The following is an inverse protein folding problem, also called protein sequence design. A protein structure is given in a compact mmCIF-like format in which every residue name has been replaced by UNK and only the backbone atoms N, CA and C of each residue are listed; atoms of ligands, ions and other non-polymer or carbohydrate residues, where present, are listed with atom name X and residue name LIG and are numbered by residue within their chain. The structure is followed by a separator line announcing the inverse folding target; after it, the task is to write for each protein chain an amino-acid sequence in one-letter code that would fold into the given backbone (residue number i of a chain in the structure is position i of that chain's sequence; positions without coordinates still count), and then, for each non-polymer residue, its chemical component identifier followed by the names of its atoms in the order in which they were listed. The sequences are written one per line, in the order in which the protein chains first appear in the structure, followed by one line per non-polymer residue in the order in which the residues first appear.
data_IF_985642111949
#
_entry.id   IF_985642111949
#
_cell.length_a   1.000
_cell.length_b   1.000
_cell.length_c   1.000
_cell.angle_alpha   90.00
_cell.angle_beta   90.00
_cell.angle_gamma   90.00
#
_symmetry.space_group_name_H-M   'P 1'
#
loop_
_entity.id
_entity.type
_entity.pdbx_description
1 polymer ?
#
# COMPACT_ATOMS: atom_id res chain seq x y z
N UNK A 1 -23.45 -34.90 19.20
CA UNK A 1 -24.61 -33.88 18.57
C UNK A 1 -23.44 -32.52 18.73
N UNK A 2 -22.29 -32.41 18.63
CA UNK A 2 -21.85 -30.86 18.15
C UNK A 2 -21.31 -29.99 17.02
N UNK A 3 -21.73 -30.90 16.16
CA UNK A 3 -20.65 -31.03 15.09
C UNK A 3 -21.10 -29.68 14.06
N UNK A 4 -22.01 -29.66 14.73
CA UNK A 4 -23.00 -28.22 13.23
C UNK A 4 -22.85 -27.02 13.86
N UNK A 5 -22.28 -27.00 15.77
CA UNK A 5 -22.35 -25.49 15.88
C UNK A 5 -20.50 -24.63 15.43
N UNK A 6 -19.98 -25.75 15.37
CA UNK A 6 -18.61 -25.65 15.09
C UNK A 6 -18.45 -25.33 13.52
N UNK A 7 -19.13 -25.67 12.83
CA UNK A 7 -19.37 -25.50 11.42
C UNK A 7 -19.62 -23.93 10.98
N UNK A 8 -21.00 -23.83 11.58
CA UNK A 8 -21.20 -22.62 11.43
C UNK A 8 -20.64 -21.42 12.10
N UNK A 9 -19.56 -21.81 12.77
CA UNK A 9 -18.84 -20.89 13.53
C UNK A 9 -17.46 -20.17 13.12
N UNK A 10 -16.89 -21.57 12.57
CA UNK A 10 -15.86 -21.70 11.25
C UNK A 10 -16.26 -20.61 10.21
N UNK A 11 -17.39 -20.87 9.81
CA UNK A 11 -18.27 -20.02 8.86
C UNK A 11 -18.14 -18.58 8.56
N UNK A 12 -18.95 -18.05 9.64
CA UNK A 12 -18.95 -16.69 10.55
C UNK A 12 -17.71 -16.33 10.80
N UNK A 13 -16.40 -17.17 11.11
CA UNK A 13 -15.29 -16.40 10.98
C UNK A 13 -14.52 -16.00 10.03
N UNK A 14 -15.08 -17.18 8.84
CA UNK A 14 -14.33 -16.92 7.29
C UNK A 14 -14.66 -15.90 7.09
N UNK A 15 -16.09 -15.53 7.04
CA UNK A 15 -16.65 -14.52 6.51
C UNK A 15 -16.69 -13.30 7.05
N UNK A 16 -16.35 -13.01 8.32
CA UNK A 16 -15.46 -11.65 9.11
C UNK A 16 -14.55 -11.51 8.64
N UNK A 17 -13.40 -12.14 8.28
CA UNK A 17 -12.21 -12.54 7.70
C UNK A 17 -12.23 -11.93 6.56
N UNK A 18 -13.08 -12.25 5.69
CA UNK A 18 -13.70 -11.90 4.38
C UNK A 18 -13.32 -10.33 4.01
N UNK A 19 -14.52 -9.63 4.94
CA UNK A 19 -14.90 -8.54 5.28
C UNK A 19 -13.98 -7.83 5.91
N UNK A 20 -13.35 -8.03 6.47
CA UNK A 20 -11.74 -6.90 7.31
C UNK A 20 -10.57 -7.05 6.43
N UNK A 21 -10.36 -8.43 5.21
CA UNK A 21 -9.74 -8.18 4.25
C UNK A 21 -9.85 -7.07 3.06
N UNK A 22 -11.15 -7.55 2.52
CA UNK A 22 -11.57 -6.67 1.91
C UNK A 22 -11.48 -5.36 2.17
N UNK A 23 -12.06 -4.66 3.55
CA UNK A 23 -11.71 -3.39 3.86
C UNK A 23 -10.73 -2.75 3.99
N UNK A 24 -9.33 -3.59 4.35
CA UNK A 24 -7.83 -3.00 4.39
C UNK A 24 -7.44 -2.50 2.90
N UNK A 25 -7.74 -3.65 2.04
CA UNK A 25 -7.60 -3.71 0.68
C UNK A 25 -8.25 -2.40 0.02
N UNK A 26 -10.30 -1.85 0.36
CA UNK A 26 -10.08 -0.70 0.06
C UNK A 26 -9.91 0.39 0.40
N UNK A 27 -9.29 0.35 1.88
CA UNK A 27 -8.94 1.63 2.52
C UNK A 27 -7.33 2.15 2.17
N UNK A 28 -6.48 1.15 1.76
CA UNK A 28 -5.59 0.89 0.74
C UNK A 28 -5.27 1.81 -0.38
N UNK A 29 -6.18 0.92 -1.37
CA UNK A 29 -6.95 1.61 -2.73
C UNK A 29 -6.65 2.75 -2.31
N UNK A 30 -8.09 2.99 -1.90
CA UNK A 30 -8.74 4.63 -1.19
C UNK A 30 -7.19 5.78 -1.21
N UNK A 31 -6.39 5.55 -0.18
CA UNK A 31 -5.55 6.20 0.35
C UNK A 31 -4.82 6.43 -0.78
N UNK A 32 -4.01 5.65 -1.41
CA UNK A 32 -3.10 5.27 -2.60
C UNK A 32 -3.55 6.62 -3.52
N UNK A 33 -4.96 6.17 -3.90
CA UNK A 33 -5.50 7.36 -4.97
C UNK A 33 -6.04 8.84 -4.64
N UNK A 34 -6.01 8.85 -3.14
CA UNK A 34 -5.85 10.41 -2.64
C UNK A 34 -4.55 10.69 -3.05
N UNK A 35 -3.34 10.25 -2.41
CA UNK A 35 -2.03 10.40 -2.55
C UNK A 35 -1.55 10.84 -4.11
N UNK A 36 -1.99 9.85 -4.60
CA UNK A 36 -1.64 10.09 -6.19
C UNK A 36 -2.26 11.50 -6.88
N UNK A 37 -3.75 11.43 -6.75
CA UNK A 37 -4.47 13.08 -6.62
C UNK A 37 -3.58 13.98 -6.44
N UNK A 38 -2.70 14.26 -5.14
CA UNK A 38 -2.62 15.25 -4.71
C UNK A 38 -1.04 15.47 -5.72
N UNK A 39 -0.32 14.21 -5.65
CA UNK A 39 1.16 14.27 -6.56
C UNK A 39 0.65 15.08 -8.13
N UNK A 40 -0.38 14.36 -8.91
CA UNK A 40 -1.10 15.06 -9.55
C UNK A 40 -0.73 16.67 -10.08
N UNK A 41 -1.59 17.27 -8.57
CA UNK A 41 -2.17 18.88 -8.31
C UNK A 41 -0.57 19.14 -7.84
N UNK A 42 0.51 18.17 -7.23
CA UNK A 42 1.48 19.07 -7.32
C UNK A 42 2.52 19.28 -8.69
N UNK A 43 1.92 18.27 -9.62
CA UNK A 43 3.34 18.10 -10.97
C UNK A 43 2.34 18.87 -11.59
N UNK A 44 1.07 19.19 -11.67
CA UNK A 44 0.52 20.39 -12.50
C UNK A 44 1.00 21.79 -12.76
N UNK A 45 1.14 22.03 -11.10
CA UNK A 45 1.61 23.47 -10.17
C UNK A 45 3.19 23.38 -10.36
N UNK A 46 3.78 22.40 -10.56
CA UNK A 46 5.11 22.58 -11.27
C UNK A 46 5.68 22.74 -12.44
N UNK A 47 4.92 22.20 -13.25
CA UNK A 47 5.02 22.72 -14.85
C UNK A 47 4.54 23.59 -14.84
N UNK A 48 3.67 24.22 -14.27
CA UNK A 48 3.62 25.82 -14.57
C UNK A 48 4.57 26.83 -14.27
N UNK A 49 5.02 26.69 -12.58
CA UNK A 49 6.42 27.33 -12.19
C UNK A 49 7.77 27.65 -13.24
N UNK A 50 7.88 25.99 -13.88
CA UNK A 50 8.98 26.04 -14.96
C UNK A 50 8.66 26.61 -16.41
N UNK A 51 7.37 25.95 -16.80
CA UNK A 51 6.96 27.09 -18.21
C UNK A 51 6.84 29.41 -17.67
N UNK A 52 6.33 29.54 -16.53
CA UNK A 52 6.39 30.79 -16.14
C UNK A 52 8.01 31.00 -16.12
N UNK A 53 8.80 30.14 -15.39
CA UNK A 53 9.85 30.65 -15.46
C UNK A 53 10.97 30.65 -16.50
N UNK A 54 10.23 29.95 -17.38
CA UNK A 54 10.87 29.96 -19.03
C UNK A 54 10.54 31.30 -19.30
N UNK A 55 9.04 31.65 -19.48
CA UNK A 55 8.11 32.27 -20.44
C UNK A 55 8.92 33.85 -19.91
N UNK A 56 8.99 34.27 -18.52
CA UNK A 56 10.31 35.43 -17.78
C UNK A 56 11.34 35.68 -18.64
N UNK A 57 12.23 34.25 -18.55
CA UNK A 57 13.84 34.49 -18.92
C UNK A 57 13.34 34.97 -20.78
N UNK A 58 12.91 34.33 -21.47
CA UNK A 58 12.36 34.06 -22.44
C UNK A 58 12.20 36.09 -23.05
N UNK A 59 11.04 36.44 -22.17
CA UNK A 59 10.72 37.59 -22.70
C UNK A 59 11.76 38.82 -22.40
N UNK A 60 12.90 38.48 -21.02
CA UNK A 60 13.93 39.59 -21.01
C UNK A 60 14.76 39.73 -21.86
N UNK A 61 15.22 38.27 -22.42
CA UNK A 61 15.98 38.13 -23.93
C UNK A 61 15.89 39.32 -24.70
N UNK A 62 14.24 38.55 -24.92
CA UNK A 62 13.53 39.60 -26.47
C UNK A 62 13.69 40.61 -26.29
N UNK A 63 12.82 41.75 -24.81
CA UNK A 63 13.08 42.89 -24.73
C UNK A 63 14.11 43.72 -24.11
N UNK A 64 15.06 43.01 -24.38
CA UNK A 64 16.42 43.31 -23.66
C UNK A 64 16.29 44.02 -21.96
N UNK A 65 15.61 43.33 -21.40
CA UNK A 65 15.76 43.69 -19.74
C UNK A 65 16.40 43.39 -19.13
N UNK A 66 17.25 43.54 -17.81
CA UNK A 66 17.65 42.92 -16.86
C UNK A 66 16.71 41.64 -16.28
N UNK A 67 16.71 40.43 -15.67
CA UNK A 67 16.06 39.47 -15.16
C UNK A 67 16.72 39.67 -13.61
N UNK A 68 16.23 39.89 -12.75
CA UNK A 68 16.60 39.45 -11.20
C UNK A 68 17.15 38.59 -11.00
N UNK A 69 18.00 38.14 -10.35
CA UNK A 69 18.79 36.69 -10.17
C UNK A 69 17.60 36.09 -8.94
N UNK A 70 17.32 37.04 -7.83
CA UNK A 70 16.68 37.19 -6.72
C UNK A 70 15.52 36.48 -7.31
N UNK A 71 14.35 36.46 -8.98
CA UNK A 71 13.23 36.16 -8.85
C UNK A 71 13.35 35.35 -9.62
N UNK A 72 14.96 34.60 -10.30
CA UNK A 72 14.75 33.36 -10.99
C UNK A 72 14.89 32.36 -9.76
N UNK A 73 16.28 32.36 -8.68
CA UNK A 73 15.93 31.84 -7.23
C UNK A 73 15.04 31.62 -6.47
N UNK A 74 14.05 32.52 -6.63
CA UNK A 74 13.19 32.24 -5.40
C UNK A 74 12.06 30.98 -6.49
N UNK A 75 12.06 31.35 -7.84
CA UNK A 75 11.38 30.25 -8.54
C UNK A 75 11.75 28.91 -8.34
N UNK A 76 13.19 28.83 -8.83
CA UNK A 76 14.10 27.68 -8.45
C UNK A 76 13.52 26.90 -7.20
N UNK A 77 13.74 27.76 -6.21
CA UNK A 77 13.55 27.43 -4.87
C UNK A 77 11.53 26.82 -4.50
N UNK A 78 11.03 27.81 -5.01
CA UNK A 78 9.63 26.83 -5.00
C UNK A 78 9.23 25.67 -5.83
N UNK A 79 9.97 25.82 -6.92
CA UNK A 79 10.15 24.07 -7.74
C UNK A 79 10.54 23.44 -6.79
N UNK A 80 11.97 23.38 -6.26
CA UNK A 80 12.54 22.43 -5.57
C UNK A 80 11.49 22.23 -4.38
N UNK A 81 10.98 23.14 -3.61
CA UNK A 81 9.95 22.60 -2.84
C UNK A 81 9.17 21.70 -2.60
N UNK A 82 8.57 21.98 -4.59
CA UNK A 82 7.51 21.18 -4.87
C UNK A 82 7.78 19.35 -5.33
N UNK A 83 9.03 19.48 -5.95
CA UNK A 83 9.98 18.07 -5.83
C UNK A 83 9.82 17.53 -4.64
N UNK A 84 10.31 18.14 -3.71
CA UNK A 84 10.58 17.25 -1.99
C UNK A 84 9.25 17.21 -1.88
N UNK A 85 8.00 18.00 -2.06
CA UNK A 85 7.14 16.97 -1.66
C UNK A 85 6.17 16.16 -2.53
N UNK A 86 6.42 16.06 -3.27
CA UNK A 86 6.17 15.21 -4.53
C UNK A 86 7.02 13.69 -3.55
N UNK A 87 8.34 13.64 -3.23
CA UNK A 87 8.96 12.72 -3.06
C UNK A 87 8.68 11.85 -1.85
N UNK A 88 8.09 13.37 -1.10
CA UNK A 88 7.45 12.85 0.40
C UNK A 88 6.08 11.87 0.29
N UNK A 89 5.41 12.36 -0.63
CA UNK A 89 4.24 11.60 -0.96
C UNK A 89 4.53 10.22 -1.48
N UNK A 90 5.51 10.55 -2.44
CA UNK A 90 5.85 8.97 -2.82
C UNK A 90 6.61 8.09 -1.86
N UNK A 91 7.55 8.50 -0.97
CA UNK A 91 7.35 7.59 0.33
C UNK A 91 6.18 7.16 0.97
N UNK A 92 4.74 8.40 0.89
CA UNK A 92 3.84 7.82 1.65
C UNK A 92 2.95 6.74 1.28
N UNK A 93 3.03 6.48 -0.43
CA UNK A 93 2.10 5.68 -0.97
C UNK A 93 3.25 4.44 -0.43
N UNK A 94 4.44 4.00 -0.91
CA UNK A 94 5.39 2.72 -0.15
C UNK A 94 5.20 2.48 1.66
N UNK A 95 4.60 3.71 2.22
CA UNK A 95 4.64 3.34 3.58
C UNK A 95 2.85 2.47 3.49
N UNK A 96 1.50 3.19 2.64
CA UNK A 96 0.64 2.66 2.61
C UNK A 96 0.79 1.15 2.38
N UNK A 97 1.63 0.95 1.41
CA UNK A 97 1.25 -0.58 0.57
C UNK A 97 1.72 -1.52 1.50
N UNK A 98 3.03 -0.89 2.75
CA UNK A 98 3.67 -1.82 3.69
C UNK A 98 2.91 -2.05 5.08
N UNK A 99 1.69 -0.85 5.41
CA UNK A 99 0.64 -1.00 6.54
C UNK A 99 0.05 -2.10 6.15
N UNK A 100 -0.57 -1.92 5.11
CA UNK A 100 -1.58 -3.24 4.52
C UNK A 100 -0.88 -4.23 4.81
N UNK A 101 0.23 -4.61 3.81
CA UNK A 101 0.88 -5.62 4.24
C UNK A 101 0.89 -6.17 5.80
N UNK A 102 1.26 -5.15 6.49
CA UNK A 102 1.47 -5.63 7.49
C UNK A 102 -0.01 -6.03 8.65
N UNK A 103 -1.00 -5.14 8.12
CA UNK A 103 -2.26 -5.60 8.95
C UNK A 103 -2.82 -6.79 8.36
N UNK A 104 -2.82 -7.13 7.09
CA UNK A 104 -2.83 -8.50 6.55
C UNK A 104 -2.40 -9.69 7.21
N UNK A 105 -0.70 -9.48 7.38
CA UNK A 105 -0.27 -10.28 7.88
C UNK A 105 -0.62 -10.86 9.67
N UNK A 106 -0.80 -9.68 10.17
CA UNK A 106 -1.45 -9.98 11.46
C UNK A 106 -2.16 -10.70 11.48
N UNK A 107 -3.87 -10.68 10.46
CA UNK A 107 -4.96 -11.41 10.10
C UNK A 107 -5.02 -12.54 9.96
N UNK A 108 -3.42 -13.11 9.41
CA UNK A 108 -2.74 -14.42 9.25
C UNK A 108 -2.56 -15.11 10.33
N UNK A 109 -1.73 -13.81 11.12
CA UNK A 109 -1.00 -15.03 12.21
C UNK A 109 -2.27 -15.52 13.26
N UNK A 110 -3.57 -14.04 13.75
CA UNK A 110 -4.76 -14.48 14.36
C UNK A 110 -5.40 -15.81 14.14
N UNK A 111 -5.44 -16.56 13.28
CA UNK A 111 -6.04 -17.41 12.69
C UNK A 111 -4.85 -18.81 12.53
N UNK A 112 -3.83 -18.73 12.92
CA UNK A 112 -2.71 -19.96 13.07
C UNK A 112 -3.33 -21.31 13.85
N UNK A 113 -3.74 -21.74 13.98
CA UNK A 113 -4.07 -22.43 15.23
C UNK A 113 -3.11 -22.95 16.17
N UNK A 114 -2.75 -23.17 17.25
CA UNK A 114 -1.85 -23.14 18.35
C UNK A 114 -1.31 -24.66 17.66
N UNK A 115 -1.78 -25.64 17.24
CA UNK A 115 -1.50 -26.77 17.02
C UNK A 115 -1.36 -27.13 15.50
N UNK A 116 -0.61 -26.85 14.84
CA UNK A 116 -0.45 -26.91 13.19
C UNK A 116 0.94 -27.35 13.15
N UNK A 117 0.34 -28.65 12.92
CA UNK A 117 1.74 -29.33 12.10
C UNK A 117 2.30 -29.33 10.53
N UNK A 118 3.12 -29.19 9.73
CA UNK A 118 3.68 -29.13 8.62
C UNK A 118 3.80 -30.54 7.54
N UNK A 119 2.80 -30.71 6.74
CA UNK A 119 3.04 -32.23 6.27
C UNK A 119 4.50 -31.63 5.34
N UNK A 120 4.91 -32.45 5.18
CA UNK A 120 6.27 -32.86 3.73
C UNK A 120 5.80 -31.82 2.62
N UNK A 121 4.39 -32.28 2.14
CA UNK A 121 4.07 -31.68 1.10
C UNK A 121 4.05 -29.65 1.19
N UNK A 122 4.35 -29.54 2.42
CA UNK A 122 4.23 -27.97 2.62
C UNK A 122 2.82 -27.70 2.98
N UNK A 123 1.59 -28.49 3.38
CA UNK A 123 0.55 -27.55 3.85
C UNK A 123 1.09 -27.91 5.52
N UNK A 124 0.08 -26.97 5.68
CA UNK A 124 -0.07 -26.87 7.01
C UNK A 124 -1.30 -27.60 7.18
N UNK A 125 -1.52 -28.34 8.08
CA UNK A 125 -2.32 -29.14 8.57
C UNK A 125 -2.51 -29.25 10.39
N UNK A 126 -3.98 -29.31 11.07
CA UNK A 126 -3.92 -29.84 12.48
C UNK A 126 -3.15 -30.56 12.97
N UNK A 127 -2.76 -31.14 13.99
CA UNK A 127 -2.38 -31.95 14.65
C UNK A 127 -3.23 -33.53 14.70
N UNK A 128 -4.76 -32.84 15.09
CA UNK A 128 -5.40 -33.49 15.31
C UNK A 128 -6.06 -34.58 13.50
N UNK A 129 -5.67 -34.20 12.79
CA UNK A 129 -5.70 -34.87 11.10
C UNK A 129 -5.11 -35.72 10.99
N UNK A 130 -5.47 -37.14 10.61
CA UNK A 130 -4.87 -38.30 10.63
C UNK A 130 -4.77 -38.34 9.14
N UNK A 131 -5.35 -37.59 8.38
CA UNK A 131 -4.60 -37.33 6.73
C UNK A 131 -4.13 -35.88 6.29
N UNK A 132 -3.80 -35.48 5.59
CA UNK A 132 -3.10 -34.08 4.74
C UNK A 132 -4.33 -33.88 3.64
N UNK A 133 -5.47 -33.03 3.84
CA UNK A 133 -6.27 -32.66 3.07
C UNK A 133 -6.00 -31.89 1.61
N UNK A 134 -4.71 -31.68 1.45
CA UNK A 134 -3.87 -31.48 0.64
C UNK A 134 -3.08 -32.40 -0.53
N UNK A 135 -2.48 -33.47 -0.04
CA UNK A 135 -1.72 -34.43 -0.41
C UNK A 135 -2.26 -35.80 -0.12
N UNK A 136 -2.95 -35.90 0.93
CA UNK A 136 -3.49 -36.96 1.23
C UNK A 136 -2.66 -37.93 2.20
N UNK A 137 -1.26 -37.71 2.44
CA UNK A 137 -0.71 -38.44 3.25
C UNK A 137 -1.29 -38.90 4.80
N UNK A 138 -0.82 -39.65 5.04
CA UNK A 138 -1.22 -40.19 6.61
C UNK A 138 -0.30 -39.46 7.26
N UNK A 139 -0.70 -38.17 8.24
CA UNK A 139 0.51 -37.88 9.16
C UNK A 139 0.33 -38.41 10.76
N UNK A 140 -0.66 -39.37 11.20
CA UNK A 140 -0.57 -39.88 12.04
C UNK A 140 0.52 -41.57 11.87
N UNK A 141 1.56 -41.76 12.25
CA UNK A 141 1.68 -43.39 12.83
C UNK A 141 2.74 -42.70 14.10
N UNK A 142 2.29 -43.70 15.14
CA UNK A 142 2.91 -43.78 16.16
C UNK A 142 4.27 -44.26 16.31
#
# INVERSE_FOLDING_TARGET
MNDHEDILDKFKAGLNRGLRIVNVRSKEAYDVLKTKNSIQGKNRHKRKLVEELGNAVFRTYKHKGNISEDSIKNKCEDILNLESQIDDLEVEIQNIHENALKELGKLKAITKPANSAKCECGAEVSEDTDKCPECGKELNKS
#
